data_IF_716885368441
#
_entry.id   IF_716885368441
#
_cell.length_a   1.000
_cell.length_b   1.000
_cell.length_c   1.000
_cell.angle_alpha   90.00
_cell.angle_beta   90.00
_cell.angle_gamma   90.00
#
_symmetry.space_group_name_H-M   'P 1'
#
loop_
_entity.id
_entity.type
_entity.pdbx_description
1 polymer ?
#
# COMPACT_ATOMS: atom_id res chain seq x y z
N UNK A 1 -11.01 4.45 -21.31
CA UNK A 1 -11.55 5.27 -20.15
C UNK A 1 -10.35 5.41 -19.21
N UNK A 2 -10.52 6.67 -18.84
CA UNK A 2 -9.44 7.35 -18.11
C UNK A 2 -9.81 7.41 -16.73
N UNK A 3 -8.70 7.01 -15.74
CA UNK A 3 -9.13 7.00 -14.32
C UNK A 3 -8.77 8.55 -13.84
N UNK A 4 -9.45 8.92 -13.11
CA UNK A 4 -8.79 10.18 -12.71
C UNK A 4 -8.77 10.12 -11.74
N UNK A 5 -7.72 10.52 -10.63
CA UNK A 5 -7.67 10.94 -9.19
C UNK A 5 -8.92 11.70 -9.10
N UNK A 6 -9.83 11.24 -7.32
CA UNK A 6 -11.22 11.68 -7.44
C UNK A 6 -10.82 13.13 -6.18
N UNK A 7 -9.47 13.40 -5.52
CA UNK A 7 -8.90 14.17 -4.89
C UNK A 7 -8.32 15.47 -6.09
N UNK A 8 -7.89 15.59 -6.99
CA UNK A 8 -6.89 16.52 -7.73
C UNK A 8 -7.32 16.42 -9.15
N UNK A 9 -8.10 15.30 -9.55
CA UNK A 9 -8.52 15.30 -10.83
C UNK A 9 -7.23 14.96 -11.99
N UNK A 10 -5.96 14.39 -11.43
CA UNK A 10 -5.02 14.29 -12.06
C UNK A 10 -4.82 12.58 -12.90
N UNK A 11 -4.44 12.47 -13.76
CA UNK A 11 -4.44 10.90 -14.50
C UNK A 11 -3.87 9.90 -13.58
N UNK A 12 -4.58 8.61 -13.09
CA UNK A 12 -4.19 7.38 -12.59
C UNK A 12 -3.61 6.46 -13.43
N UNK A 13 -2.17 6.12 -13.22
CA UNK A 13 -1.70 4.97 -13.42
C UNK A 13 -1.38 3.80 -12.64
N UNK A 14 -1.19 2.62 -13.33
CA UNK A 14 -0.79 1.41 -12.57
C UNK A 14 0.56 1.34 -12.17
N UNK A 15 1.29 1.40 -11.10
CA UNK A 15 2.56 1.32 -10.18
C UNK A 15 2.84 0.59 -8.63
N UNK A 16 3.83 0.85 -8.48
CA UNK A 16 3.46 0.62 -6.89
C UNK A 16 4.19 1.36 -6.22
N UNK A 17 3.31 1.22 -4.78
CA UNK A 17 4.10 2.22 -3.30
C UNK A 17 4.03 1.16 -2.54
N UNK A 18 4.43 1.80 -1.73
CA UNK A 18 4.90 1.08 -0.23
C UNK A 18 3.82 2.09 0.51
N UNK A 19 3.58 0.59 1.50
CA UNK A 19 2.70 0.99 2.57
C UNK A 19 3.05 0.88 3.52
N UNK A 20 3.07 2.16 4.35
CA UNK A 20 3.45 1.89 6.04
C UNK A 20 2.02 1.35 6.51
N UNK A 21 2.31 1.00 7.51
CA UNK A 21 0.95 0.28 8.62
C UNK A 21 2.02 0.44 10.28
N UNK A 22 1.35 1.88 10.61
CA UNK A 22 0.99 2.32 11.59
C UNK A 22 0.51 1.55 13.06
N UNK A 23 1.08 0.67 14.19
CA UNK A 23 0.41 -0.17 14.87
C UNK A 23 0.32 0.51 16.34
N UNK A 24 1.12 2.19 16.31
CA UNK A 24 1.02 2.79 17.01
C UNK A 24 2.43 2.65 18.02
N UNK A 25 2.75 1.50 18.30
CA UNK A 25 4.18 1.18 19.54
C UNK A 25 4.96 0.65 18.32
N UNK A 26 4.55 0.63 17.16
CA UNK A 26 5.35 -0.47 16.18
C UNK A 26 5.20 0.16 14.89
N UNK A 27 6.08 -0.03 13.43
CA UNK A 27 5.34 0.31 12.14
C UNK A 27 5.93 -0.99 10.85
N UNK A 28 5.19 -1.19 10.27
CA UNK A 28 5.42 -2.33 9.19
C UNK A 28 5.35 -1.68 8.13
N UNK A 29 6.41 -1.37 7.06
CA UNK A 29 6.54 -1.16 5.94
C UNK A 29 6.55 -2.37 4.58
N UNK A 30 5.59 -2.61 3.90
CA UNK A 30 4.79 -3.00 3.14
C UNK A 30 5.64 -2.37 1.42
N UNK A 31 7.18 -3.02 0.93
CA UNK A 31 7.21 -2.53 -0.39
C UNK A 31 6.73 -3.01 -1.42
N UNK A 32 6.30 -2.35 -2.40
CA UNK A 32 6.09 -2.66 -3.72
C UNK A 32 5.19 -3.54 -4.06
N UNK A 33 4.01 -2.48 -3.45
CA UNK A 33 2.40 -2.98 -3.32
C UNK A 33 1.82 -2.27 -4.92
N UNK A 34 1.12 -3.60 -5.90
CA UNK A 34 0.67 -2.67 -7.23
C UNK A 34 -0.60 -1.77 -6.48
N UNK A 35 -0.66 -0.98 -6.76
CA UNK A 35 -1.29 0.31 -6.81
C UNK A 35 -2.14 0.85 -8.48
N UNK A 36 -3.38 2.12 -8.20
CA UNK A 36 -3.30 2.91 -9.04
C UNK A 36 -2.35 4.11 -8.59
N UNK A 37 -1.92 4.98 -8.92
CA UNK A 37 -1.40 6.44 -8.54
C UNK A 37 -1.16 7.11 -9.31
N UNK A 38 -1.77 8.27 -9.13
CA UNK A 38 -1.90 10.04 -9.58
C UNK A 38 -0.76 9.98 -9.67
N UNK A 39 -0.88 10.65 -11.30
CA UNK A 39 0.54 11.33 -11.11
C UNK A 39 1.23 11.98 -10.82
N UNK A 40 0.24 13.42 -10.42
CA UNK A 40 0.71 14.70 -9.92
C UNK A 40 0.41 14.87 -8.20
N UNK A 41 -0.69 14.40 -7.43
CA UNK A 41 -0.37 14.21 -6.18
C UNK A 41 0.02 13.12 -5.27
N UNK A 42 0.27 12.12 -5.65
CA UNK A 42 0.37 11.04 -5.70
C UNK A 42 -0.14 9.75 -4.69
N UNK A 43 -1.54 10.47 -4.38
CA UNK A 43 -2.76 9.16 -4.23
C UNK A 43 -2.45 8.04 -4.90
N UNK A 44 -3.24 6.87 -3.94
CA UNK A 44 -2.55 5.41 -4.89
C UNK A 44 -4.70 4.80 -3.89
N UNK A 45 -4.79 4.08 -5.02
CA UNK A 45 -5.40 2.86 -4.64
C UNK A 45 -5.60 1.50 -4.82
N UNK A 46 -5.70 0.72 -4.05
CA UNK A 46 -5.31 -0.85 -4.06
C UNK A 46 -6.59 -1.58 -4.32
N UNK A 47 -6.56 -2.53 -5.18
CA UNK A 47 -7.94 -3.10 -5.59
C UNK A 47 -8.30 -3.93 -3.75
N UNK A 48 -9.62 -4.75 -4.15
CA UNK A 48 -9.94 -5.42 -2.52
C UNK A 48 -8.61 -6.67 -2.91
N UNK A 49 -8.23 -7.57 -4.07
CA UNK A 49 -7.76 -8.25 -4.03
C UNK A 49 -5.84 -8.00 -3.51
N UNK A 50 -5.69 -6.89 -3.44
CA UNK A 50 -4.37 -6.36 -2.72
C UNK A 50 -4.64 -6.04 -1.58
N UNK A 51 -5.84 -5.50 -0.73
CA UNK A 51 -6.20 -5.09 0.36
C UNK A 51 -6.17 -6.35 1.07
N UNK A 52 -6.47 -7.29 0.60
CA UNK A 52 -6.77 -8.68 1.49
C UNK A 52 -5.53 -9.09 1.59
N UNK A 53 -4.51 -8.82 0.37
CA UNK A 53 -3.08 -9.63 1.06
C UNK A 53 -2.37 -8.92 2.00
N UNK A 54 -2.59 -7.63 1.98
CA UNK A 54 -2.02 -6.33 2.90
C UNK A 54 -2.47 -7.02 3.81
N UNK A 55 -3.32 -7.51 4.05
CA UNK A 55 -4.47 -7.62 5.68
C UNK A 55 -3.57 -9.18 6.26
N UNK A 56 -3.96 -10.01 5.00
CA UNK A 56 -2.87 -11.15 6.01
C UNK A 56 -1.25 -10.57 5.99
N UNK A 57 -0.58 -10.07 5.24
CA UNK A 57 0.66 -9.87 5.42
C UNK A 57 0.84 -8.63 6.63
N UNK A 58 0.34 -8.44 7.16
CA UNK A 58 0.18 -7.72 8.68
C UNK A 58 -0.38 -8.62 9.48
N UNK A 59 -1.01 -9.09 9.92
CA UNK A 59 -1.56 -10.35 10.31
C UNK A 59 -0.83 -11.41 11.14
N UNK A 60 0.32 -11.50 9.76
CA UNK A 60 1.51 -12.25 9.81
C UNK A 60 2.77 -11.61 10.99
N UNK A 61 2.74 -10.37 10.57
CA UNK A 61 4.30 -9.50 10.90
C UNK A 61 3.65 -9.24 12.24
N UNK A 62 2.52 -9.07 12.84
CA UNK A 62 2.32 -8.41 14.39
C UNK A 62 2.59 -9.41 14.98
N UNK A 63 2.64 -11.08 14.71
CA UNK A 63 3.11 -11.95 15.42
C UNK A 63 4.57 -11.74 15.52
N UNK A 64 5.18 -11.04 15.11
CA UNK A 64 6.66 -11.33 15.45
C UNK A 64 7.68 -10.48 16.43
N UNK A 65 6.76 -9.05 17.01
CA UNK A 65 7.30 -8.53 18.12
C UNK A 65 8.24 -7.57 17.71
N UNK A 66 8.36 -7.11 16.42
CA UNK A 66 9.83 -6.28 16.21
C UNK A 66 9.05 -5.11 16.20
N UNK A 67 9.82 -4.22 16.46
CA UNK A 67 9.67 -2.25 16.63
C UNK A 67 9.43 -1.47 15.26
N UNK A 68 10.56 -2.24 13.68
CA UNK A 68 10.23 -1.61 12.74
C UNK A 68 10.17 -3.18 12.03
N UNK A 69 9.12 -3.54 11.34
CA UNK A 69 9.43 -4.38 10.03
C UNK A 69 9.21 -4.11 8.65
N UNK A 70 10.11 -4.57 7.44
CA UNK A 70 10.28 -3.99 6.16
C UNK A 70 10.39 -5.13 5.55
N UNK A 71 9.06 -5.43 4.66
CA UNK A 71 8.37 -6.39 4.08
C UNK A 71 8.55 -6.34 2.79
N UNK A 72 8.72 -7.10 1.54
CA UNK A 72 8.17 -7.32 -0.05
C UNK A 72 6.75 -7.81 -0.10
N UNK A 73 5.82 -6.66 -0.99
CA UNK A 73 4.64 -7.71 -1.15
C UNK A 73 5.60 -9.04 -2.48
N UNK A 74 4.77 -9.23 -2.06
CA UNK A 74 5.41 -11.18 -2.91
C UNK A 74 3.94 -11.11 -3.68
N UNK A 75 3.54 -10.63 -4.79
CA UNK A 75 2.57 -10.81 -6.06
C UNK A 75 2.24 -12.77 -5.48
#
# INVERSE_FOLDING_TARGET
>A
MRVRCVFCKGEMRKGKVNVPVDLGDRFILIKGVPALVCQECGEYFVSDEVMKKLESIVEEAKSRNVEVEILRFAA
#
